data_IF_834545420828
#
_entry.id   IF_834545420828
#
_cell.length_a   1.000
_cell.length_b   1.000
_cell.length_c   1.000
_cell.angle_alpha   90.00
_cell.angle_beta   90.00
_cell.angle_gamma   90.00
#
_symmetry.space_group_name_H-M   'P 1'
#
loop_
_entity.id
_entity.type
_entity.pdbx_description
1 polymer ?
#
# COMPACT_ATOMS: atom_id res chain seq x y z
N UNK A 1 0.94 -27.23 -21.99
CA UNK A 1 0.60 -26.56 -22.88
C UNK A 1 1.01 -25.01 -22.86
N UNK A 2 1.44 -24.83 -23.87
CA UNK A 2 2.25 -23.32 -24.16
C UNK A 2 1.20 -22.34 -23.80
N UNK A 3 1.73 -21.40 -22.65
CA UNK A 3 1.18 -19.89 -22.74
C UNK A 3 0.47 -19.18 -23.76
N UNK A 4 -0.32 -19.23 -23.93
CA UNK A 4 -0.64 -17.82 -25.51
C UNK A 4 -0.83 -16.89 -25.15
N UNK A 5 -0.53 -16.46 -23.74
CA UNK A 5 -0.41 -15.01 -23.48
C UNK A 5 1.06 -13.79 -24.42
N UNK A 6 0.90 -13.06 -25.07
CA UNK A 6 1.85 -12.15 -25.95
C UNK A 6 3.15 -11.81 -24.79
N UNK A 7 4.38 -12.14 -25.03
CA UNK A 7 5.04 -11.69 -24.24
C UNK A 7 5.99 -10.32 -24.91
N UNK A 8 5.95 -9.36 -24.17
CA UNK A 8 6.26 -8.40 -23.95
C UNK A 8 7.76 -7.67 -23.14
N UNK A 9 8.81 -7.76 -24.60
CA UNK A 9 9.84 -7.31 -24.07
C UNK A 9 10.17 -6.17 -23.51
N UNK A 10 9.89 -5.42 -22.08
CA UNK A 10 10.42 -4.63 -21.62
C UNK A 10 11.74 -3.85 -21.84
N UNK A 11 12.02 -2.76 -22.18
CA UNK A 11 12.84 -2.12 -21.62
C UNK A 11 13.02 -0.93 -20.62
N UNK A 12 14.02 -1.58 -19.49
CA UNK A 12 13.69 -0.49 -18.39
C UNK A 12 14.53 -0.28 -17.16
N UNK A 13 14.80 0.55 -17.13
CA UNK A 13 15.88 1.48 -16.47
C UNK A 13 16.24 0.12 -15.01
N UNK A 14 18.14 0.16 -15.29
CA UNK A 14 17.97 -0.80 -13.86
C UNK A 14 17.99 -0.68 -12.56
N UNK A 15 17.47 0.59 -12.09
CA UNK A 15 17.06 0.86 -11.04
C UNK A 15 15.42 0.88 -10.88
N UNK A 16 14.57 0.79 -11.69
CA UNK A 16 13.55 0.38 -12.00
C UNK A 16 13.20 -1.02 -12.04
N UNK A 17 13.97 -1.68 -12.44
CA UNK A 17 14.56 -3.13 -12.81
C UNK A 17 14.38 -3.46 -10.96
N UNK A 18 15.57 -2.97 -10.52
CA UNK A 18 15.60 -3.44 -8.75
C UNK A 18 14.85 -3.40 -8.20
N UNK A 19 14.26 -2.10 -8.44
CA UNK A 19 12.80 -1.64 -7.27
C UNK A 19 11.98 -2.82 -7.44
N UNK A 20 11.42 -3.25 -8.12
CA UNK A 20 10.45 -4.29 -9.01
C UNK A 20 10.91 -5.62 -8.34
N UNK A 21 12.24 -6.07 -7.90
CA UNK A 21 12.72 -7.45 -7.80
C UNK A 21 12.41 -7.45 -6.27
N UNK A 22 12.95 -5.70 -5.54
CA UNK A 22 12.91 -6.03 -4.26
C UNK A 22 11.47 -6.35 -3.81
N UNK A 23 10.20 -5.62 -4.46
CA UNK A 23 9.22 -5.59 -4.32
C UNK A 23 8.53 -7.00 -4.62
N UNK A 24 8.98 -7.43 -5.57
CA UNK A 24 8.56 -8.85 -5.75
C UNK A 24 9.20 -9.96 -4.30
N UNK A 25 10.08 -9.99 -4.09
CA UNK A 25 10.46 -10.78 -3.13
C UNK A 25 10.08 -10.30 -1.53
N UNK A 26 9.72 -9.01 -1.30
CA UNK A 26 8.61 -8.94 -0.22
C UNK A 26 7.63 -9.11 -0.33
N UNK A 27 6.51 -9.31 -1.69
CA UNK A 27 5.38 -9.92 -1.93
C UNK A 27 5.69 -11.85 -2.06
N UNK A 28 6.62 -11.95 -2.10
CA UNK A 28 6.85 -13.46 -1.98
C UNK A 28 6.43 -13.73 -3.43
N UNK A 29 6.26 -12.90 -4.67
CA UNK A 29 6.19 -13.45 -6.23
C UNK A 29 7.16 -13.41 -7.14
N UNK A 30 7.21 -14.00 -8.41
CA UNK A 30 8.41 -13.31 -9.28
C UNK A 30 8.25 -12.43 -9.93
N UNK A 31 8.88 -11.54 -10.40
CA UNK A 31 9.24 -10.09 -10.61
C UNK A 31 8.06 -9.94 -12.15
N UNK A 32 7.91 -10.98 -12.88
CA UNK A 32 7.04 -11.05 -13.89
C UNK A 32 5.43 -10.74 -13.39
N UNK A 33 5.74 -11.63 -12.16
CA UNK A 33 3.93 -11.35 -11.32
C UNK A 33 3.50 -10.73 -10.94
N UNK A 34 4.98 -9.83 -9.95
CA UNK A 34 4.33 -8.37 -9.47
C UNK A 34 4.54 -7.59 -10.57
N UNK A 35 4.85 -7.47 -11.68
CA UNK A 35 5.10 -6.52 -12.79
C UNK A 35 3.32 -6.71 -13.23
N UNK A 36 2.82 -7.72 -13.81
CA UNK A 36 1.28 -7.87 -13.83
C UNK A 36 0.25 -7.03 -12.98
N UNK A 37 0.74 -8.37 -11.37
CA UNK A 37 -0.43 -7.03 -10.32
C UNK A 37 -0.17 -6.02 -10.24
N UNK A 38 0.69 -5.00 -10.57
CA UNK A 38 0.67 -3.78 -10.81
C UNK A 38 0.27 -3.10 -11.72
N UNK A 39 0.78 -3.72 -13.16
CA UNK A 39 -0.02 -3.27 -14.62
C UNK A 39 -1.62 -3.20 -14.35
N UNK A 40 -2.40 -4.43 -14.15
CA UNK A 40 -3.92 -4.90 -13.18
C UNK A 40 -4.20 -4.09 -12.26
N UNK A 41 -3.64 -3.64 -11.77
CA UNK A 41 -4.18 -2.37 -10.30
C UNK A 41 -4.19 -1.20 -11.24
N UNK A 42 -3.03 -1.04 -12.05
CA UNK A 42 -3.07 0.22 -12.27
C UNK A 42 -4.51 0.95 -13.15
N UNK A 43 -5.33 -0.36 -13.78
CA UNK A 43 -6.51 0.10 -14.61
C UNK A 43 -7.76 -0.49 -13.65
N UNK A 44 -7.53 -0.46 -12.26
CA UNK A 44 -8.86 -0.38 -11.62
C UNK A 44 -9.36 0.40 -11.37
N UNK A 45 -8.60 1.69 -11.02
CA UNK A 45 -9.14 3.36 -11.21
C UNK A 45 -9.00 4.03 -12.27
N UNK A 46 -8.90 3.62 -13.83
CA UNK A 46 -8.90 4.36 -14.76
C UNK A 46 -10.01 4.24 -15.93
N UNK A 47 -11.09 5.33 -15.68
CA UNK A 47 -12.28 4.96 -16.53
C UNK A 47 -13.24 3.81 -15.77
N UNK A 48 -14.76 4.40 -16.05
CA UNK A 48 -15.83 3.56 -15.37
C UNK A 48 -16.00 2.69 -16.35
N UNK A 49 -15.79 1.52 -15.42
CA UNK A 49 -15.64 0.12 -16.10
C UNK A 49 -16.99 -0.43 -17.02
N UNK A 50 -17.77 -0.25 -18.16
CA UNK A 50 -19.26 -0.19 -18.11
C UNK A 50 -19.57 -1.40 -18.15
N UNK A 51 -18.90 -2.81 -17.79
CA UNK A 51 -19.34 -4.09 -17.10
C UNK A 51 -18.65 -4.48 -15.92
N UNK A 52 -19.51 -5.32 -15.39
CA UNK A 52 -18.90 -5.39 -13.89
C UNK A 52 -18.00 -6.50 -13.81
N UNK A 53 -17.02 -6.40 -13.45
CA UNK A 53 -15.94 -7.37 -12.67
C UNK A 53 -16.35 -8.57 -12.17
N UNK A 54 -16.30 -9.93 -12.88
CA UNK A 54 -17.08 -11.36 -11.97
C UNK A 54 -16.37 -11.18 -10.80
N UNK A 55 -17.17 -12.09 -10.13
CA UNK A 55 -16.70 -12.26 -8.50
C UNK A 55 -15.37 -13.06 -8.16
N UNK A 56 -15.12 -13.53 -8.94
CA UNK A 56 -13.82 -14.68 -9.31
C UNK A 56 -12.57 -13.82 -8.85
N UNK A 57 -12.54 -12.83 -10.34
CA UNK A 57 -11.41 -11.76 -10.58
C UNK A 57 -11.65 -10.97 -9.46
N UNK A 58 -12.67 -9.84 -9.05
CA UNK A 58 -12.59 -9.11 -7.56
C UNK A 58 -12.02 -9.71 -6.72
N UNK A 59 -12.24 -11.40 -6.66
CA UNK A 59 -11.37 -11.60 -5.45
C UNK A 59 -9.97 -12.26 -5.55
N UNK A 60 -9.81 -12.22 -6.75
CA UNK A 60 -8.47 -12.18 -6.64
C UNK A 60 -7.46 -10.95 -6.67
N UNK A 61 -8.42 -10.03 -7.44
CA UNK A 61 -7.74 -8.50 -7.30
C UNK A 61 -7.55 -7.82 -5.85
N UNK A 62 -9.00 -8.02 -4.98
CA UNK A 62 -9.31 -8.10 -3.33
C UNK A 62 -7.60 -8.60 -2.97
N UNK A 63 -7.58 -9.45 -2.88
CA UNK A 63 -6.23 -10.80 -2.66
C UNK A 63 -4.97 -10.00 -2.76
N UNK A 64 -5.03 -9.42 -4.19
CA UNK A 64 -3.03 -9.05 -4.65
C UNK A 64 -3.55 -7.59 -3.60
N UNK A 65 -4.48 -6.92 -3.79
CA UNK A 65 -4.30 -5.41 -3.14
C UNK A 65 -4.10 -5.50 -1.77
N UNK A 66 -4.37 -6.35 -0.94
CA UNK A 66 -4.13 -6.68 0.40
C UNK A 66 -3.12 -7.19 0.93
N UNK A 67 -2.29 -7.41 0.09
CA UNK A 67 -0.63 -7.61 0.15
C UNK A 67 -0.37 -6.26 0.00
N UNK A 68 -0.38 -5.31 -0.35
CA UNK A 68 0.01 -3.84 -0.84
C UNK A 68 -0.24 -2.83 0.44
N UNK A 69 -1.18 -3.04 1.16
CA UNK A 69 -1.68 -1.95 2.57
C UNK A 69 -0.54 -1.96 3.11
N UNK A 70 0.73 -2.68 3.52
CA UNK A 70 1.67 -1.64 4.36
C UNK A 70 2.55 -0.76 3.38
N UNK A 71 2.58 -0.77 2.24
CA UNK A 71 3.00 -0.14 0.97
C UNK A 71 2.08 1.33 0.92
N UNK A 72 0.89 1.11 1.10
CA UNK A 72 -0.38 2.15 0.97
C UNK A 72 -0.41 3.04 2.13
N UNK A 73 -0.22 2.33 3.34
CA UNK A 73 -0.38 2.98 4.84
C UNK A 73 1.13 3.44 4.79
N UNK A 74 2.00 3.58 4.56
CA UNK A 74 3.42 4.17 4.43
C UNK A 74 3.27 5.05 3.87
N UNK A 75 2.35 5.58 2.17
CA UNK A 75 2.55 6.32 1.63
C UNK A 75 2.07 7.25 2.02
N UNK A 76 0.84 7.22 2.53
CA UNK A 76 -0.19 7.94 3.27
C UNK A 76 0.10 8.70 4.50
N UNK A 77 1.24 7.86 5.39
CA UNK A 77 1.75 8.45 6.80
C UNK A 77 3.06 9.99 5.85
N UNK A 78 3.26 9.49 5.17
CA UNK A 78 4.29 10.31 4.36
C UNK A 78 3.46 11.36 3.67
N UNK A 79 2.27 11.36 3.13
CA UNK A 79 1.98 12.19 2.11
C UNK A 79 1.34 13.07 3.29
N UNK A 80 0.73 12.85 4.03
CA UNK A 80 -0.12 13.08 5.08
C UNK A 80 0.99 14.24 5.99
N UNK A 81 1.57 13.59 6.48
CA UNK A 81 2.98 14.20 7.32
C UNK A 81 3.56 15.47 6.40
N UNK A 82 3.63 15.15 5.46
CA UNK A 82 4.40 16.55 4.67
C UNK A 82 3.36 17.45 4.12
N UNK A 83 2.03 17.21 4.31
CA UNK A 83 0.72 18.23 4.15
C UNK A 83 0.65 18.99 5.18
N UNK A 84 0.86 18.20 6.08
CA UNK A 84 0.89 18.99 7.38
C UNK A 84 1.69 20.21 7.95
N UNK A 85 3.10 19.32 7.75
CA UNK A 85 4.28 20.38 7.34
C UNK A 85 4.33 21.23 6.71
N UNK A 86 4.29 21.26 5.45
CA UNK A 86 3.93 22.74 4.52
C UNK A 86 2.64 23.33 4.87
N UNK A 87 1.71 22.77 6.00
CA UNK A 87 0.93 23.78 6.42
C UNK A 87 1.43 24.30 7.81
N UNK A 88 2.07 24.44 8.19
CA UNK A 88 2.13 24.63 9.70
C UNK A 88 1.36 23.90 10.68
N UNK A 89 1.01 23.30 10.53
CA UNK A 89 0.33 22.18 11.56
C UNK A 89 1.35 21.52 12.43
N UNK A 90 1.10 21.52 13.57
CA UNK A 90 1.59 20.39 14.93
C UNK A 90 1.55 19.02 14.55
N UNK A 91 0.38 18.28 14.02
CA UNK A 91 -0.09 16.85 13.88
C UNK A 91 -0.28 17.16 12.22
N UNK A 92 -0.53 15.67 12.04
CA UNK A 92 -0.92 15.05 10.59
C UNK A 92 -2.32 13.49 11.05
N UNK A 93 -3.40 13.95 10.65
CA UNK A 93 -3.96 12.57 10.91
C UNK A 93 -4.36 11.77 9.78
N UNK A 94 -4.41 11.01 9.72
CA UNK A 94 -4.41 10.01 8.16
C UNK A 94 -5.77 9.06 8.63
N UNK A 95 -6.25 9.22 7.24
CA UNK A 95 -7.26 8.38 7.48
C UNK A 95 -6.98 6.72 6.64
N UNK A 96 -7.85 5.91 7.28
CA UNK A 96 -7.26 4.68 6.74
C UNK A 96 -8.30 3.67 6.41
N UNK A 97 -9.04 4.03 6.97
CA UNK A 97 -10.64 3.19 7.12
C UNK A 97 -11.12 2.43 5.62
N UNK A 98 -10.44 3.23 4.44
CA UNK A 98 -11.07 2.52 3.22
C UNK A 98 -10.14 1.37 2.82
N UNK A 99 -8.88 1.30 3.50
CA UNK A 99 -8.04 -0.53 3.47
C UNK A 99 -8.78 -1.26 4.42
N UNK A 100 -9.97 -1.03 4.97
CA UNK A 100 -10.29 -2.14 5.78
C UNK A 100 -9.75 -3.15 6.89
N UNK A 101 -8.37 -2.81 7.71
CA UNK A 101 -7.41 -3.03 8.04
C UNK A 101 -8.02 -3.99 9.36
N UNK A 102 -9.13 -3.67 9.83
CA UNK A 102 -9.81 -4.29 10.72
C UNK A 102 -10.03 -5.85 10.07
N UNK A 103 -10.66 -5.89 8.86
CA UNK A 103 -10.80 -7.05 8.26
C UNK A 103 -9.45 -8.16 8.31
N UNK A 104 -8.24 -7.76 8.43
CA UNK A 104 -7.31 -8.37 8.39
C UNK A 104 -7.00 -9.81 9.60
N UNK A 105 -6.54 -10.53 9.50
CA UNK A 105 -6.08 -11.34 10.28
C UNK A 105 -5.42 -10.57 12.11
N UNK A 106 -5.93 -10.89 12.93
CA UNK A 106 -6.05 -9.77 13.92
C UNK A 106 -4.32 -9.64 14.22
N UNK A 107 -3.43 -10.96 14.02
CA UNK A 107 -2.01 -10.70 14.09
C UNK A 107 -1.34 -9.87 13.15
N UNK A 108 -1.61 -10.18 11.60
CA UNK A 108 -1.37 -9.13 10.84
C UNK A 108 -1.81 -7.83 11.02
N UNK A 109 -2.66 -7.46 11.62
CA UNK A 109 -3.39 -6.11 11.61
C UNK A 109 -2.04 -5.18 13.19
N UNK A 110 -2.03 -6.14 13.86
CA UNK A 110 -1.35 -5.65 15.29
C UNK A 110 -0.23 -6.20 14.91
N UNK A 111 0.77 -6.81 13.88
CA UNK A 111 2.29 -6.15 13.50
C UNK A 111 1.96 -5.19 12.13
N UNK A 112 1.09 -4.36 11.69
CA UNK A 112 1.12 -3.77 10.89
C UNK A 112 1.12 -2.23 11.86
N UNK A 113 0.45 -2.28 12.72
CA UNK A 113 0.19 -1.01 13.25
C UNK A 113 1.51 -0.92 14.62
N UNK A 114 2.13 -2.14 15.30
CA UNK A 114 3.05 -1.97 15.57
C UNK A 114 4.37 -1.34 14.82
N UNK A 115 4.62 -2.36 13.88
CA UNK A 115 5.61 -1.58 12.47
C UNK A 115 5.56 -0.17 12.54
N UNK A 116 4.05 0.41 12.16
CA UNK A 116 4.06 1.68 12.02
C UNK A 116 4.90 2.72 13.07
N UNK A 117 3.85 2.39 14.43
CA UNK A 117 4.28 2.99 15.47
C UNK A 117 5.70 3.02 16.09
N UNK A 118 6.87 2.02 15.68
CA UNK A 118 7.92 1.76 15.82
C UNK A 118 8.45 2.65 15.35
N UNK A 119 8.08 2.57 13.76
CA UNK A 119 8.93 3.42 12.78
C UNK A 119 8.68 5.11 13.21
N UNK A 120 7.41 5.62 13.41
CA UNK A 120 7.12 7.08 13.68
C UNK A 120 8.09 7.28 15.00
N UNK A 121 7.97 6.54 15.92
CA UNK A 121 8.06 6.84 17.03
C UNK A 121 10.12 7.10 17.27
N UNK A 122 10.55 5.90 16.81
CA UNK A 122 12.26 5.92 15.85
C UNK A 122 12.40 7.56 15.45
N UNK A 123 11.50 8.02 14.60
CA UNK A 123 11.78 9.48 14.01
C UNK A 123 11.64 10.39 15.13
N UNK A 124 10.89 10.01 16.02
CA UNK A 124 10.57 11.38 16.80
C UNK A 124 9.10 11.72 17.03
N UNK A 125 8.16 11.21 16.42
CA UNK A 125 7.30 11.54 16.16
C UNK A 125 6.25 10.73 17.60
N UNK A 126 4.86 11.62 18.56
CA UNK A 126 4.09 10.83 18.85
C UNK A 126 2.83 10.07 18.60
N UNK A 127 2.41 8.98 18.67
CA UNK A 127 1.80 8.35 17.49
C UNK A 127 0.29 7.59 18.31
N UNK A 128 -0.93 8.07 17.77
CA UNK A 128 -2.01 7.51 18.44
C UNK A 128 -3.05 7.04 17.44
N UNK A 129 -3.30 5.41 17.26
CA UNK A 129 -4.27 5.28 16.75
C UNK A 129 -5.63 5.31 16.86
N UNK A 130 -6.82 5.74 17.06
CA UNK A 130 -8.21 5.40 17.07
C UNK A 130 -8.96 4.43 16.14
N UNK A 131 -8.84 3.34 16.92
CA UNK A 131 -9.14 1.81 15.69
C UNK A 131 -8.12 1.82 14.32
N UNK A 132 -7.90 0.46 13.85
CA UNK A 132 -7.09 0.62 12.51
C UNK A 132 -7.35 1.30 11.67
N UNK A 133 -8.54 2.32 11.48
CA UNK A 133 -8.46 2.96 10.73
C UNK A 133 -8.43 4.62 10.98
N UNK A 134 -8.03 5.15 11.61
CA UNK A 134 -7.40 6.40 12.04
C UNK A 134 -5.92 6.51 12.55
N UNK A 135 -5.35 7.07 12.54
CA UNK A 135 -3.80 7.44 12.75
C UNK A 135 -3.60 9.14 12.94
N UNK A 136 -3.02 9.13 14.34
CA UNK A 136 -2.81 10.19 14.28
C UNK A 136 -1.31 10.53 14.87
N UNK A 137 -0.65 11.15 14.29
CA UNK A 137 0.72 11.77 14.28
C UNK A 137 1.57 13.13 14.45
N UNK A 138 1.77 13.16 15.61
CA UNK A 138 2.26 14.40 16.21
C UNK A 138 3.61 14.68 16.26
N UNK A 139 4.03 15.87 16.21
CA UNK A 139 5.32 16.55 16.11
C UNK A 139 6.04 17.34 16.67
N UNK A 140 4.64 17.92 17.71
CA UNK A 140 5.08 19.16 18.88
C UNK A 140 4.90 18.95 19.85
N UNK A 141 5.54 19.41 21.02
CA UNK A 141 5.29 19.14 22.60
C UNK A 141 4.29 19.72 23.22
N UNK A 142 3.01 20.11 22.96
CA UNK A 142 2.03 20.78 23.28
C UNK A 142 1.26 20.16 24.27
#
# INVERSE_FOLDING_TARGET
MSRTDPQFNLRIPESLRDQVMAAAKENGRSATAEILARLELSFIGEAPQQELIPAAKAKEMSSIARQSIPAVVKKRVLDGLNQAVSMGHASALIELGDLEIEAMPEADMNGLMDAFTEWLEAAGYNVEWDGPDHLSVRFDEW
#
